data_IF_913202714788
#
_entry.id   IF_913202714788
#
_cell.length_a   1.000
_cell.length_b   1.000
_cell.length_c   1.000
_cell.angle_alpha   90.00
_cell.angle_beta   90.00
_cell.angle_gamma   90.00
#
_symmetry.space_group_name_H-M   'P 1'
#
loop_
_entity.id
_entity.type
_entity.pdbx_description
1 polymer ?
#
# COMPACT_ATOMS: atom_id res chain seq x y z
N UNK A 1 -6.96 19.78 -11.82
CA UNK A 1 -7.10 18.63 -11.72
C UNK A 1 -7.37 17.67 -11.00
N UNK A 2 -8.18 16.72 -11.38
CA UNK A 2 -8.58 15.82 -9.95
C UNK A 2 -7.43 14.99 -9.55
N UNK A 3 -6.68 14.31 -10.19
CA UNK A 3 -5.52 13.09 -9.40
C UNK A 3 -4.60 13.84 -10.62
N UNK A 4 -3.64 14.65 -10.52
CA UNK A 4 -2.33 14.11 -11.24
C UNK A 4 -1.29 13.23 -10.47
N UNK A 5 -0.40 12.98 -11.88
CA UNK A 5 0.52 11.91 -11.24
C UNK A 5 1.65 11.69 -12.43
N UNK A 6 3.13 11.45 -11.34
CA UNK A 6 4.32 11.80 -12.07
C UNK A 6 5.25 10.74 -11.38
N UNK A 7 6.16 10.16 -12.24
CA UNK A 7 6.65 8.82 -12.83
C UNK A 7 8.23 9.15 -12.11
N UNK A 8 9.17 8.28 -11.48
CA UNK A 8 10.19 9.09 -10.86
C UNK A 8 11.15 7.65 -10.48
N UNK A 9 12.65 8.12 -11.05
CA UNK A 9 13.48 6.83 -10.71
C UNK A 9 14.32 7.61 -9.83
N UNK A 10 14.74 6.53 -8.89
CA UNK A 10 16.17 6.74 -7.88
C UNK A 10 17.03 5.78 -7.39
N UNK A 11 17.97 6.04 -6.85
CA UNK A 11 18.82 4.54 -6.62
C UNK A 11 18.77 4.74 -5.01
N UNK A 12 18.20 3.35 -4.20
CA UNK A 12 18.68 3.01 -3.05
C UNK A 12 20.16 2.42 -2.77
N UNK A 13 20.58 2.12 -3.73
CA UNK A 13 21.90 1.51 -3.49
C UNK A 13 23.11 1.96 -4.53
N UNK A 14 24.25 1.12 -5.39
CA UNK A 14 25.04 1.16 -5.67
C UNK A 14 24.86 1.51 -7.36
N UNK A 15 23.74 -0.18 -7.07
CA UNK A 15 23.17 -0.56 -8.46
C UNK A 15 21.55 -1.15 -8.55
N UNK A 16 20.96 -0.51 -7.19
CA UNK A 16 19.44 -1.10 -6.98
C UNK A 16 18.52 0.39 -7.13
N UNK A 17 17.94 0.06 -7.72
CA UNK A 17 16.68 0.84 -8.04
C UNK A 17 15.38 1.31 -7.39
N UNK A 18 14.78 2.35 -7.25
CA UNK A 18 13.43 2.16 -6.58
C UNK A 18 12.74 3.29 -7.84
N UNK A 19 11.62 2.79 -8.57
CA UNK A 19 10.47 3.64 -9.04
C UNK A 19 9.50 4.05 -8.05
N UNK A 20 8.89 5.26 -8.59
CA UNK A 20 7.91 5.87 -7.76
C UNK A 20 7.31 6.49 -7.89
N UNK A 21 5.93 5.87 -8.29
CA UNK A 21 4.34 7.15 -8.77
C UNK A 21 3.75 7.59 -7.61
N UNK A 22 3.88 9.02 -7.87
CA UNK A 22 3.29 10.18 -6.86
C UNK A 22 2.48 10.59 -7.82
N UNK A 23 1.48 10.27 -7.00
CA UNK A 23 -0.15 11.46 -7.03
C UNK A 23 -0.70 12.45 -5.99
N UNK A 24 -1.16 13.30 -6.75
CA UNK A 24 -1.48 14.34 -5.92
C UNK A 24 -2.74 14.81 -6.43
N UNK A 25 -3.76 14.03 -4.83
CA UNK A 25 -5.15 14.08 -4.99
C UNK A 25 -5.97 15.47 -4.99
N UNK A 26 -6.57 16.18 -5.39
CA UNK A 26 -7.53 17.21 -5.02
C UNK A 26 -8.53 16.69 -4.89
N UNK A 27 -9.22 17.79 -3.58
CA UNK A 27 -10.79 17.03 -2.64
C UNK A 27 -11.60 17.53 -4.15
N UNK A 28 -12.71 16.71 -4.18
CA UNK A 28 -12.96 16.07 -3.25
C UNK A 28 -12.95 14.33 -4.03
N UNK A 29 -11.62 14.36 -4.63
CA UNK A 29 -11.43 13.11 -5.22
C UNK A 29 -10.50 11.98 -4.11
N UNK A 30 -10.72 10.45 -4.56
CA UNK A 30 -9.80 9.49 -4.12
C UNK A 30 -9.17 8.73 -5.02
N UNK A 31 -8.17 7.67 -4.63
CA UNK A 31 -8.04 6.78 -5.79
C UNK A 31 -7.80 5.43 -4.78
N UNK A 32 -7.92 3.93 -5.38
CA UNK A 32 -7.90 2.87 -4.52
C UNK A 32 -6.51 2.26 -4.00
N UNK A 33 -6.54 1.58 -3.18
CA UNK A 33 -5.32 0.76 -2.60
C UNK A 33 -5.42 -0.47 -3.37
N UNK A 34 -4.57 -1.68 -3.30
CA UNK A 34 -3.75 -2.77 -3.84
C UNK A 34 -4.94 -3.74 -3.64
N UNK A 35 -5.70 -3.74 -2.82
CA UNK A 35 -7.04 -4.26 -2.57
C UNK A 35 -8.23 -3.02 -2.49
N UNK A 36 -8.63 -2.68 -3.32
CA UNK A 36 -9.70 -1.61 -3.36
C UNK A 36 -11.16 -1.77 -2.66
N UNK A 37 -11.31 -2.99 -1.70
CA UNK A 37 -12.65 -3.58 -1.70
C UNK A 37 -13.28 -3.68 -2.46
N UNK A 38 -14.86 -3.61 -2.02
CA UNK A 38 -15.86 -4.09 -2.50
C UNK A 38 -16.37 -3.27 -4.11
N UNK A 39 -16.36 -2.14 -4.06
CA UNK A 39 -16.85 -1.41 -5.81
C UNK A 39 -15.63 -0.39 -6.42
N UNK A 40 -14.36 -0.93 -5.95
CA UNK A 40 -13.08 -0.02 -6.41
C UNK A 40 -11.88 -0.86 -7.66
N UNK A 41 -11.08 -0.40 -7.68
CA UNK A 41 -10.15 -1.08 -8.77
C UNK A 41 -9.02 -0.42 -8.60
N UNK A 42 -8.05 -1.20 -8.28
CA UNK A 42 -6.73 -1.07 -7.87
C UNK A 42 -5.97 0.15 -8.51
N UNK A 43 -4.98 0.51 -7.70
CA UNK A 43 -3.81 1.61 -8.30
C UNK A 43 -2.95 0.64 -8.52
N UNK A 44 -2.43 0.60 -10.07
CA UNK A 44 -1.64 -0.50 -10.55
C UNK A 44 -0.34 0.14 -11.55
N UNK A 45 0.79 -0.36 -10.88
CA UNK A 45 2.12 0.07 -11.64
C UNK A 45 2.70 -1.04 -12.42
N UNK A 46 2.88 -0.91 -13.34
CA UNK A 46 3.65 -2.00 -14.63
C UNK A 46 4.42 -1.62 -15.29
N UNK A 47 5.64 -2.60 -15.30
CA UNK A 47 6.96 -2.33 -16.26
C UNK A 47 7.53 -3.49 -16.55
N UNK A 48 8.47 -3.66 -17.63
CA UNK A 48 9.36 -4.68 -17.08
C UNK A 48 10.85 -4.62 -16.11
N UNK A 49 10.76 -5.56 -15.06
CA UNK A 49 11.88 -5.88 -14.10
C UNK A 49 11.55 -5.10 -13.38
N UNK A 50 10.09 -5.21 -13.15
CA UNK A 50 9.57 -4.83 -11.70
C UNK A 50 9.68 -5.79 -10.44
N UNK A 51 9.70 -5.28 -9.34
CA UNK A 51 9.68 -6.42 -8.67
C UNK A 51 8.17 -6.19 -8.34
N UNK A 52 7.75 -6.91 -6.45
CA UNK A 52 6.55 -6.29 -6.06
C UNK A 52 6.50 -4.68 -6.10
N UNK A 53 5.19 -4.74 -5.96
CA UNK A 53 5.25 -3.00 -5.42
C UNK A 53 4.70 -2.53 -4.39
N UNK A 54 5.40 -1.77 -3.72
CA UNK A 54 5.19 -1.45 -2.63
C UNK A 54 4.48 -0.64 -2.12
N UNK A 55 2.92 -0.77 -1.54
CA UNK A 55 2.51 0.43 -1.29
C UNK A 55 1.92 0.98 0.19
N UNK A 56 2.04 2.41 -0.10
CA UNK A 56 1.93 2.93 1.69
C UNK A 56 0.41 2.01 2.44
N UNK A 57 0.27 2.48 3.57
CA UNK A 57 -1.08 2.19 3.97
C UNK A 57 -1.74 2.65 3.69
N UNK A 58 -3.47 2.18 3.66
CA UNK A 58 -4.44 2.84 3.27
C UNK A 58 -4.68 3.75 4.44
N UNK A 59 -6.60 4.09 4.06
CA UNK A 59 -7.15 4.34 5.09
C UNK A 59 -8.56 4.02 4.44
N UNK A 60 -9.47 3.43 5.10
CA UNK A 60 -11.07 2.93 4.90
C UNK A 60 -11.84 4.04 4.45
N UNK A 61 -12.44 3.88 3.68
CA UNK A 61 -13.64 4.87 3.03
C UNK A 61 -15.25 4.20 3.57
N UNK A 62 -16.21 4.42 3.88
CA UNK A 62 -17.14 3.78 3.77
C UNK A 62 -18.15 4.72 2.81
N UNK A 63 -18.55 4.10 1.37
CA UNK A 63 -19.60 4.60 0.56
C UNK A 63 -20.80 4.13 0.86
N UNK A 64 -21.90 4.92 0.19
CA UNK A 64 -23.16 4.85 0.19
C UNK A 64 -23.88 2.88 0.58
N UNK A 65 -24.39 2.87 1.21
CA UNK A 65 -24.71 2.05 1.25
C UNK A 65 -24.03 0.93 2.26
N UNK A 66 -22.86 1.29 2.84
CA UNK A 66 -21.78 0.40 4.02
C UNK A 66 -20.97 0.01 2.50
N UNK A 67 -20.87 0.18 1.70
CA UNK A 67 -19.64 -0.72 0.99
C UNK A 67 -18.44 -0.47 1.42
N UNK A 68 -17.63 -0.76 1.65
CA UNK A 68 -16.46 -0.51 2.28
C UNK A 68 -15.23 -0.62 1.51
N UNK A 69 -14.46 0.40 1.26
CA UNK A 69 -13.59 0.19 0.17
C UNK A 69 -12.02 0.81 0.82
N UNK A 70 -10.88 0.61 0.27
CA UNK A 70 -9.64 0.96 0.89
C UNK A 70 -8.63 2.15 -0.17
N UNK A 71 -8.22 2.95 0.21
CA UNK A 71 -7.33 3.90 -0.87
C UNK A 71 -7.02 5.13 -0.18
N UNK A 72 -6.36 6.40 -0.78
CA UNK A 72 -6.07 7.38 -0.57
C UNK A 72 -6.91 8.41 -1.19
N UNK A 73 -6.95 9.61 -0.30
CA UNK A 73 -7.98 10.41 -0.49
C UNK A 73 -6.83 12.18 -0.28
N UNK A 74 -7.37 13.16 -0.25
CA UNK A 74 -7.26 14.59 -0.58
C UNK A 74 -5.77 14.27 -0.16
N UNK A 75 -4.52 15.09 -0.66
CA UNK A 75 -3.47 15.22 -0.48
C UNK A 75 -2.44 14.11 -1.41
N UNK A 76 -1.20 13.85 -0.74
CA UNK A 76 -0.15 12.80 -1.32
C UNK A 76 -0.07 11.71 -1.14
N UNK A 77 0.42 10.57 -2.11
CA UNK A 77 0.88 9.82 -2.04
C UNK A 77 1.67 9.27 -2.65
N UNK A 78 2.98 8.50 -2.38
CA UNK A 78 3.53 7.67 -3.26
C UNK A 78 3.84 6.02 -3.22
N UNK A 79 3.52 5.63 -4.57
CA UNK A 79 3.36 4.09 -4.52
C UNK A 79 5.24 3.82 -5.24
N UNK A 80 5.40 2.89 -4.57
CA UNK A 80 6.90 2.58 -4.90
C UNK A 80 7.37 1.03 -5.88
N UNK A 81 8.12 0.75 -6.58
CA UNK A 81 8.42 -0.54 -7.47
C UNK A 81 9.85 -0.83 -7.22
N UNK A 82 10.14 -1.61 -6.40
CA UNK A 82 12.12 -1.60 -6.87
C UNK A 82 12.05 -2.44 -8.28
N UNK A 83 13.30 -1.61 -8.71
CA UNK A 83 14.25 -2.26 -10.01
C UNK A 83 14.54 -3.88 -9.71
N UNK A 84 13.81 -4.74 -10.56
CA UNK A 84 14.23 -6.05 -9.80
C UNK A 84 15.51 -6.49 -10.23
N UNK A 85 16.39 -6.26 -11.46
CA UNK A 85 17.44 -6.20 -12.42
C UNK A 85 18.20 -4.90 -11.33
N UNK A 86 19.34 -5.54 -10.97
CA UNK A 86 20.51 -4.88 -10.30
C UNK A 86 21.09 -4.29 -11.61
N UNK A 87 20.88 -3.08 -11.97
CA UNK A 87 21.64 -1.93 -13.16
C UNK A 87 22.08 -0.90 -12.43
N UNK A 88 23.32 -1.15 -12.86
CA UNK A 88 23.99 0.42 -12.75
C UNK A 88 23.74 1.81 -13.66
N UNK A 89 23.09 1.33 -14.41
CA UNK A 89 22.17 2.69 -15.25
C UNK A 89 20.98 2.92 -14.70
N UNK A 90 20.62 4.37 -15.21
CA UNK A 90 19.07 4.22 -14.77
C UNK A 90 18.15 3.47 -15.74
N UNK A 91 17.27 3.38 -15.28
CA UNK A 91 16.06 2.73 -15.45
C UNK A 91 15.55 4.03 -16.74
N UNK A 92 15.03 3.48 -17.50
CA UNK A 92 14.71 4.12 -18.89
C UNK A 92 13.39 3.49 -19.52
N UNK A 93 13.14 2.69 -19.07
CA UNK A 93 11.67 1.95 -19.62
C UNK A 93 10.69 2.39 -19.49
N UNK A 94 9.41 2.92 -20.59
CA UNK A 94 8.38 3.22 -20.23
C UNK A 94 7.53 2.46 -18.66
N UNK A 95 6.80 2.58 -17.59
CA UNK A 95 6.08 2.27 -17.07
C UNK A 95 4.40 2.73 -16.88
N UNK A 96 3.44 1.71 -16.97
CA UNK A 96 2.60 1.86 -17.17
C UNK A 96 1.71 2.22 -15.46
N UNK A 97 1.17 3.06 -15.44
CA UNK A 97 0.34 3.42 -14.34
C UNK A 97 -1.00 3.52 -14.33
N UNK A 98 -2.13 2.92 -13.70
CA UNK A 98 -3.47 2.70 -14.05
C UNK A 98 -3.95 3.22 -12.91
N UNK A 99 -5.33 3.85 -12.47
CA UNK A 99 -5.90 4.00 -11.54
C UNK A 99 -7.14 4.37 -12.00
N UNK A 100 -8.29 4.01 -10.79
CA UNK A 100 -9.90 4.22 -10.79
C UNK A 100 -9.49 5.94 -9.85
N UNK A 101 -9.89 6.98 -10.40
CA UNK A 101 -10.48 8.27 -9.38
C UNK A 101 -11.86 8.76 -9.47
N UNK A 102 -12.06 8.75 -7.96
CA UNK A 102 -13.80 8.83 -7.79
C UNK A 102 -13.75 9.67 -7.27
N UNK A 103 -15.27 10.29 -7.08
CA UNK A 103 -15.94 11.16 -6.05
C UNK A 103 -16.80 10.48 -5.59
N UNK A 104 -17.76 10.86 -4.51
CA UNK A 104 -18.98 10.63 -3.88
C UNK A 104 -19.95 9.93 -5.57
N UNK A 105 -19.89 10.64 -6.13
CA UNK A 105 -21.11 10.43 -7.61
C UNK A 105 -20.32 9.84 -9.14
N UNK A 106 -19.17 10.31 -8.87
CA UNK A 106 -18.51 9.77 -10.59
C UNK A 106 -17.19 9.17 -10.02
N UNK A 107 -16.92 7.88 -11.23
CA UNK A 107 -15.38 7.40 -10.96
C UNK A 107 -14.97 7.55 -12.53
N UNK A 108 -13.96 7.64 -12.92
CA UNK A 108 -12.95 7.95 -13.79
C UNK A 108 -12.10 7.07 -13.84
N UNK A 109 -11.80 5.73 -15.16
CA UNK A 109 -10.56 4.69 -15.06
C UNK A 109 -9.25 5.82 -15.61
N UNK A 110 -8.12 6.25 -15.03
CA UNK A 110 -7.47 6.51 -15.80
C UNK A 110 -6.14 5.55 -15.75
N UNK A 111 -5.48 6.12 -17.40
CA UNK A 111 -3.92 4.79 -17.29
C UNK A 111 -3.15 6.23 -18.06
N UNK A 112 -1.86 6.40 -17.71
CA UNK A 112 -0.92 6.80 -18.93
C UNK A 112 0.34 5.79 -18.61
N UNK A 113 1.38 5.35 -19.87
CA UNK A 113 2.69 4.91 -19.27
C UNK A 113 3.49 6.35 -19.72
N UNK A 114 4.87 6.31 -18.87
CA UNK A 114 5.87 7.36 -18.85
C UNK A 114 7.04 6.79 -18.95
N UNK A 115 8.58 7.59 -19.49
CA UNK A 115 9.40 6.85 -18.90
C UNK A 115 9.71 7.88 -17.15
N UNK A 116 10.70 7.38 -16.64
CA UNK A 116 10.49 7.57 -15.21
C UNK A 116 11.21 9.34 -15.56
N UNK A 117 11.02 10.10 -14.64
CA UNK A 117 12.35 11.07 -14.40
C UNK A 117 12.92 10.93 -13.14
N UNK A 118 14.18 11.57 -13.21
CA UNK A 118 14.86 11.32 -12.12
C UNK A 118 14.83 12.24 -11.07
N UNK A 119 14.81 11.83 -9.73
CA UNK A 119 14.20 12.62 -8.86
C UNK A 119 15.33 13.70 -8.34
N UNK A 120 14.74 14.77 -8.22
CA UNK A 120 15.43 16.11 -7.86
C UNK A 120 16.06 16.16 -6.26
N UNK A 121 16.53 17.07 -6.03
CA UNK A 121 16.92 17.38 -4.97
C UNK A 121 16.17 17.52 -3.66
N UNK A 122 14.96 18.24 -3.99
CA UNK A 122 14.04 18.25 -3.44
C UNK A 122 13.10 17.54 -3.16
N UNK A 123 12.42 16.29 -3.93
CA UNK A 123 11.98 15.47 -4.44
C UNK A 123 12.49 13.95 -3.74
N UNK A 124 14.08 14.00 -3.23
CA UNK A 124 14.43 13.33 -2.71
C UNK A 124 14.14 13.17 -0.95
N UNK A 125 14.05 14.52 -0.03
CA UNK A 125 13.66 13.99 1.12
C UNK A 125 12.45 13.79 1.20
N UNK A 126 11.18 14.31 -0.15
CA UNK A 126 9.68 13.89 0.06
C UNK A 126 9.94 12.51 0.37
N UNK A 127 10.58 11.85 -0.96
CA UNK A 127 10.39 10.74 -1.13
C UNK A 127 10.86 9.26 -0.21
N UNK A 128 11.94 9.88 0.07
CA UNK A 128 12.69 9.26 1.85
C UNK A 128 11.68 8.94 2.96
N UNK A 129 10.67 10.29 3.31
CA UNK A 129 10.28 10.39 4.06
C UNK A 129 8.54 9.41 4.13
N UNK A 130 8.26 9.40 2.65
CA UNK A 130 7.54 8.19 2.35
C UNK A 130 7.70 7.23 2.41
N UNK A 131 9.08 6.66 1.90
CA UNK A 131 9.44 5.39 1.67
C UNK A 131 9.58 4.93 3.23
N UNK A 132 9.99 5.59 3.99
CA UNK A 132 10.22 5.26 5.79
C UNK A 132 9.13 4.74 6.17
N UNK A 133 7.77 5.54 6.01
CA UNK A 133 6.10 4.81 6.02
C UNK A 133 5.72 3.87 5.92
N UNK A 134 6.27 3.35 5.24
CA UNK A 134 6.26 2.06 3.76
C UNK A 134 5.76 0.95 5.50
N UNK A 135 4.63 0.39 4.96
CA UNK A 135 4.63 -0.98 6.14
C UNK A 135 5.60 -1.48 6.47
N UNK A 136 6.18 -2.41 7.41
CA UNK A 136 7.47 -2.94 7.63
C UNK A 136 6.84 -4.31 7.77
N UNK A 137 7.61 -5.49 6.97
CA UNK A 137 7.26 -6.75 7.29
C UNK A 137 7.41 -7.05 8.81
N UNK A 138 6.74 -7.42 9.18
CA UNK A 138 6.91 -8.60 10.80
C UNK A 138 7.79 -9.17 10.63
N UNK A 139 8.67 -9.55 11.96
CA UNK A 139 9.50 -10.39 11.91
C UNK A 139 8.46 -12.07 12.44
N UNK A 140 9.17 -13.23 11.83
CA UNK A 140 8.10 -14.33 12.39
C UNK A 140 8.14 -14.40 13.57
N UNK A 141 8.66 -14.25 14.24
CA UNK A 141 8.57 -14.23 15.81
C UNK A 141 7.56 -13.68 16.47
N UNK A 142 7.44 -12.55 15.76
CA UNK A 142 5.81 -12.06 16.16
C UNK A 142 4.90 -12.59 15.92
N UNK A 143 4.98 -13.37 15.48
CA UNK A 143 3.73 -13.91 14.40
C UNK A 143 3.48 -15.59 15.30
N UNK A 144 2.40 -15.98 16.23
CA UNK A 144 2.28 -17.28 16.94
C UNK A 144 1.32 -18.00 17.02
N UNK A 145 1.41 -19.13 16.10
CA UNK A 145 0.38 -20.08 15.97
C UNK A 145 -0.44 -20.92 17.14
N UNK A 146 -0.90 -20.53 17.26
CA UNK A 146 -2.37 -21.42 18.38
C UNK A 146 -3.26 -22.20 17.88
N UNK A 147 -3.49 -23.75 17.91
CA UNK A 147 -4.44 -24.26 17.41
C UNK A 147 -5.13 -23.38 15.22
N UNK A 148 -6.57 -23.05 15.60
CA UNK A 148 -7.14 -22.16 14.41
C UNK A 148 -6.55 -20.88 14.73
N UNK A 149 -5.94 -20.61 15.18
CA UNK A 149 -5.70 -18.56 15.31
C UNK A 149 -4.23 -18.08 15.22
N UNK A 150 -3.85 -17.19 15.03
CA UNK A 150 -2.45 -16.17 14.74
C UNK A 150 -2.92 -15.35 15.38
N UNK A 151 -2.08 -15.21 16.56
CA UNK A 151 -1.68 -14.15 17.48
C UNK A 151 -0.26 -13.21 16.84
N UNK A 152 -0.48 -11.84 16.94
CA UNK A 152 0.42 -11.09 16.61
C UNK A 152 0.64 -9.99 17.77
N UNK A 153 2.27 -10.30 17.97
CA UNK A 153 2.49 -9.61 19.25
C UNK A 153 2.93 -8.21 18.75
N UNK A 154 2.25 -7.00 19.16
CA UNK A 154 2.42 -5.54 18.42
C UNK A 154 3.51 -5.40 19.92
N UNK A 155 4.53 -4.16 19.47
CA UNK A 155 5.08 -3.31 20.81
C UNK A 155 4.10 -1.97 21.12
N UNK A 156 3.33 -1.80 22.11
CA UNK A 156 2.85 -1.19 22.95
C UNK A 156 1.69 -0.34 22.15
N UNK A 157 0.83 -0.88 21.73
CA UNK A 157 -0.35 -0.78 21.09
C UNK A 157 -1.56 -0.39 21.42
N UNK A 158 -2.59 0.95 21.77
CA UNK A 158 -3.83 0.68 22.28
C UNK A 158 -4.85 0.88 21.19
N UNK A 159 -4.80 0.92 19.59
CA UNK A 159 -5.42 0.66 19.04
C UNK A 159 -4.66 0.26 17.56
N UNK A 160 -5.55 -0.72 16.79
CA UNK A 160 -4.81 -1.37 15.31
C UNK A 160 -5.79 -1.77 14.49
N UNK A 161 -5.99 -1.48 13.46
CA UNK A 161 -6.91 -1.24 11.82
C UNK A 161 -5.93 -2.23 11.34
N UNK A 162 -6.71 -3.28 10.47
CA UNK A 162 -6.10 -4.58 9.64
C UNK A 162 -7.17 -3.89 8.16
N UNK A 163 -5.77 -3.87 7.22
CA UNK A 163 -6.41 -3.47 6.12
C UNK A 163 -6.03 -4.79 5.37
N UNK A 164 -7.26 -6.13 4.95
CA UNK A 164 -6.35 -6.80 4.19
C UNK A 164 -6.25 -6.94 2.76
N UNK A 165 -5.63 -8.40 2.62
CA UNK A 165 -5.57 -7.86 0.36
C UNK A 165 -7.09 -8.84 0.56
N UNK A 166 -7.21 -9.33 -0.73
CA UNK A 166 -8.44 -9.88 -1.44
C UNK A 166 -8.65 -11.28 -0.76
N UNK A 167 -7.34 -12.11 -0.37
CA UNK A 167 -7.37 -13.27 0.16
C UNK A 167 -7.50 -13.59 1.31
N UNK A 168 -7.28 -12.33 2.18
CA UNK A 168 -7.63 -12.20 3.56
C UNK A 168 -9.25 -12.25 4.27
N UNK A 169 -10.11 -10.69 3.28
CA UNK A 169 -11.08 -10.30 3.29
C UNK A 169 -12.13 -11.50 3.66
N UNK A 170 -12.26 -12.63 2.93
CA UNK A 170 -13.31 -13.56 2.79
C UNK A 170 -12.52 -14.70 4.59
N UNK A 171 -12.24 -14.28 5.17
CA UNK A 171 -11.90 -15.13 6.63
C UNK A 171 -11.77 -14.51 7.58
N UNK A 172 -12.16 -12.99 7.17
CA UNK A 172 -12.02 -12.45 8.81
C UNK A 172 -13.66 -12.30 9.75
N UNK A 173 -13.73 -13.52 10.48
CA UNK A 173 -15.28 -13.77 11.06
C UNK A 173 -15.54 -13.20 12.32
N UNK A 174 -14.22 -12.93 12.90
CA UNK A 174 -14.25 -12.36 14.36
C UNK A 174 -12.75 -11.71 15.06
N UNK A 175 -12.86 -10.17 15.48
CA UNK A 175 -11.94 -9.52 16.22
C UNK A 175 -12.00 -9.10 17.61
N UNK A 176 -10.64 -9.34 18.25
CA UNK A 176 -11.07 -8.91 19.76
C UNK A 176 -9.53 -8.40 20.67
N UNK A 177 -10.21 -7.23 21.05
CA UNK A 177 -8.73 -6.72 22.06
C UNK A 177 -8.78 -6.99 23.35
N UNK A 178 -8.12 -7.58 24.02
CA UNK A 178 -7.32 -7.97 25.31
C UNK A 178 -5.93 -7.49 25.84
N UNK A 179 -5.60 -6.31 26.70
CA UNK A 179 -4.76 -5.95 27.22
C UNK A 179 -3.83 -5.14 26.19
N UNK A 180 -2.53 -4.84 26.59
CA UNK A 180 -1.93 -4.12 25.56
C UNK A 180 -0.89 -4.80 24.40
N UNK A 181 -1.66 -6.10 23.90
CA UNK A 181 -1.34 -7.02 22.81
C UNK A 181 -2.34 -7.05 22.11
N UNK A 182 -2.60 -6.99 20.60
CA UNK A 182 -3.49 -7.20 19.59
C UNK A 182 -3.49 -8.81 19.21
N UNK A 183 -4.26 -9.38 19.79
CA UNK A 183 -4.60 -10.62 19.32
C UNK A 183 -5.59 -10.55 17.93
N UNK A 184 -4.95 -11.21 16.84
CA UNK A 184 -5.84 -11.13 15.93
C UNK A 184 -6.26 -12.81 15.79
N UNK A 185 -7.80 -13.46 15.49
CA UNK A 185 -7.94 -14.74 15.39
C UNK A 185 -7.93 -15.19 13.59
N UNK A 186 -7.27 -15.31 13.25
CA UNK A 186 -7.16 -15.56 11.90
C UNK A 186 -7.17 -17.18 11.77
N UNK A 187 -8.18 -17.69 10.91
CA UNK A 187 -8.09 -19.43 10.73
C UNK A 187 -6.77 -19.59 10.50
N UNK A 188 -6.24 -20.89 10.86
CA UNK A 188 -5.00 -21.10 10.23
C UNK A 188 -4.88 -22.01 9.04
N UNK A 189 -5.97 -21.89 8.01
CA UNK A 189 -6.18 -22.21 6.98
C UNK A 189 -5.64 -21.19 5.61
N UNK A 190 -5.63 -19.70 6.55
CA UNK A 190 -5.11 -18.59 6.02
C UNK A 190 -4.03 -18.50 4.69
N UNK A 191 -4.28 -18.18 3.43
CA UNK A 191 -3.11 -17.82 3.05
C UNK A 191 -3.28 -16.31 2.23
N UNK A 192 -2.51 -15.44 2.55
CA UNK A 192 -2.66 -14.25 2.03
C UNK A 192 -1.99 -13.21 2.96
N UNK A 193 -1.81 -11.83 2.55
CA UNK A 193 -1.50 -10.98 2.98
C UNK A 193 -1.98 -9.75 3.70
N UNK A 194 -1.70 -8.93 4.80
CA UNK A 194 -2.12 -7.52 5.19
C UNK A 194 -1.59 -6.87 5.30
N UNK A 195 -2.21 -5.42 6.21
CA UNK A 195 -1.42 -4.03 6.40
C UNK A 195 -2.27 -3.94 7.69
N UNK A 196 -1.14 -3.91 8.67
CA UNK A 196 -1.59 -3.65 10.03
C UNK A 196 -1.32 -2.06 10.60
N UNK A 197 -2.27 -1.04 10.24
CA UNK A 197 -1.85 0.19 11.01
C UNK A 197 -2.68 0.36 12.62
N UNK A 198 -1.02 0.55 13.02
CA UNK A 198 -1.08 1.22 14.52
C UNK A 198 -0.91 2.82 14.85
N UNK A 199 -1.18 2.95 15.41
CA UNK A 199 -0.85 4.66 16.24
C UNK A 199 0.75 4.81 15.81
N UNK A 200 1.91 4.51 15.84
CA UNK A 200 3.01 4.45 16.29
C UNK A 200 3.65 4.14 14.34
N UNK A 201 3.23 2.42 13.95
CA UNK A 201 4.00 2.09 12.79
C UNK A 201 2.86 1.28 11.96
N UNK A 202 3.18 1.16 10.63
CA UNK A 202 2.00 -0.20 9.85
C UNK A 202 2.91 -0.64 9.47
N UNK A 203 2.78 -2.24 9.51
CA UNK A 203 3.10 -3.19 9.49
C UNK A 203 2.81 -4.31 8.53
N UNK A 204 2.91 -5.39 7.33
CA UNK A 204 2.86 -5.91 6.73
C UNK A 204 3.22 -7.54 7.22
N UNK A 205 2.11 -8.35 6.75
CA UNK A 205 1.76 -9.25 7.30
C UNK A 205 1.90 -10.41 5.97
N UNK A 206 2.12 -11.77 5.99
CA UNK A 206 1.93 -12.75 4.81
C UNK A 206 2.17 -14.28 5.86
N UNK A 207 1.21 -15.08 5.06
CA UNK A 207 1.05 -15.95 5.48
C UNK A 207 0.72 -17.03 4.57
#
# INVERSE_FOLDING_TARGET
MSVSTSVFVFRVGLCTQMLAAHFEISSPWHIYWKNPGESGLATELEGDELAEVLYPAPVRFDSLGGVVNYGYGVGETIIFAPVSERKCFLYRNPISVSWLECTTETCVKKSYSKIPQRVSKQQRNQFKASFEQLPLRLSSQSIVHRDLTVEILLPSTSRVELFPDEGLEAILDSWSQEEDIVRLYLNASFQGEAVLVSEERSYFLSH
#
